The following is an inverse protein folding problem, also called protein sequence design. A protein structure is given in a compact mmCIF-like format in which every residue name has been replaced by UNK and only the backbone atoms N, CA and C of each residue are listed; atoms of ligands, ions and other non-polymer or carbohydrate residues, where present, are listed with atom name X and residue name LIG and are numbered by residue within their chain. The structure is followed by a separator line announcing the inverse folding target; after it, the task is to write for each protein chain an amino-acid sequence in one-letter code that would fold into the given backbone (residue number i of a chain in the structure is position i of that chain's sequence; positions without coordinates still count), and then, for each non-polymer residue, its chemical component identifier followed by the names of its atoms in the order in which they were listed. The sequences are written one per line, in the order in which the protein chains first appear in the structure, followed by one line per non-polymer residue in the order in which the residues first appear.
data_IF_587333698177
#
_entry.id   IF_587333698177
#
_cell.length_a   1.000
_cell.length_b   1.000
_cell.length_c   1.000
_cell.angle_alpha   90.00
_cell.angle_beta   90.00
_cell.angle_gamma   90.00
#
_symmetry.space_group_name_H-M   'P 1'
#
loop_
_entity.id
_entity.type
_entity.pdbx_description
1 polymer ?
#
# COMPACT_ATOMS: atom_id res chain seq x y z
N UNK A 1 -15.16 -25.54 10.86
CA UNK A 1 -14.68 -24.63 10.96
C UNK A 1 -15.28 -23.13 11.48
N UNK A 2 -15.06 -22.59 12.49
CA UNK A 2 -15.64 -21.40 12.79
C UNK A 2 -14.81 -20.23 13.14
N UNK A 3 -15.59 -19.48 12.65
CA UNK A 3 -15.00 -17.96 12.35
C UNK A 3 -14.89 -16.96 12.93
N UNK A 4 -13.55 -16.38 14.01
CA UNK A 4 -14.20 -15.65 14.75
C UNK A 4 -13.55 -13.93 14.76
N UNK A 5 -14.33 -13.60 14.62
CA UNK A 5 -14.23 -11.94 14.17
C UNK A 5 -13.44 -11.27 15.14
N UNK A 6 -12.43 -10.82 14.88
CA UNK A 6 -11.86 -9.04 15.29
C UNK A 6 -11.38 -7.96 15.20
N UNK A 7 -12.21 -6.83 15.92
CA UNK A 7 -11.98 -5.57 16.08
C UNK A 7 -10.89 -5.53 16.99
N UNK A 8 -9.70 -4.48 16.22
CA UNK A 8 -8.62 -4.57 16.66
C UNK A 8 -8.09 -3.04 16.62
N UNK A 9 -8.03 -2.53 18.37
CA UNK A 9 -8.27 -1.05 18.47
C UNK A 9 -6.05 -1.03 19.03
N UNK A 10 -5.62 0.41 19.36
CA UNK A 10 -4.27 0.15 20.00
C UNK A 10 -4.22 -0.67 21.25
N UNK A 11 -4.78 -0.52 22.13
CA UNK A 11 -4.97 -1.13 23.76
C UNK A 11 -5.58 -2.01 23.82
N UNK A 12 -6.15 -2.53 23.25
CA UNK A 12 -7.14 -3.69 23.13
C UNK A 12 -8.25 -4.29 22.02
N UNK A 13 -8.50 -5.64 21.73
CA UNK A 13 -9.43 -5.90 20.98
C UNK A 13 -10.51 -6.99 21.38
N UNK A 14 -11.50 -6.72 20.26
CA UNK A 14 -13.02 -7.23 20.87
C UNK A 14 -13.18 -8.68 20.33
N UNK A 15 -12.87 -9.90 20.54
CA UNK A 15 -13.22 -11.17 20.15
C UNK A 15 -14.47 -11.38 19.98
N UNK A 16 -15.31 -11.80 18.61
CA UNK A 16 -16.65 -12.15 18.61
C UNK A 16 -17.03 -13.26 18.38
N UNK A 17 -17.51 -14.68 19.05
CA UNK A 17 -17.28 -16.20 18.95
C UNK A 17 -18.73 -16.33 18.33
N UNK A 18 -18.99 -17.15 17.34
CA UNK A 18 -20.39 -17.70 16.75
C UNK A 18 -20.96 -18.18 18.38
N UNK A 19 -22.37 -18.81 18.32
CA UNK A 19 -23.05 -19.80 19.32
C UNK A 19 -24.35 -19.83 18.60
N UNK A 20 -24.77 -20.79 18.69
CA UNK A 20 -26.50 -21.44 18.22
C UNK A 20 -27.02 -20.30 17.97
N UNK A 21 -27.33 -19.17 19.34
CA UNK A 21 -28.17 -17.88 18.78
C UNK A 21 -27.33 -16.62 18.49
N UNK A 22 -26.52 -16.74 17.87
CA UNK A 22 -25.79 -14.83 17.53
C UNK A 22 -24.52 -15.37 18.16
N UNK A 23 -23.36 -14.44 18.96
CA UNK A 23 -22.49 -14.02 19.52
C UNK A 23 -22.35 -13.68 20.66
N UNK A 24 -20.87 -14.13 21.32
CA UNK A 24 -20.57 -13.82 22.62
C UNK A 24 -19.24 -13.48 22.25
N UNK A 25 -19.00 -11.60 22.64
CA UNK A 25 -18.12 -11.23 22.84
C UNK A 25 -17.05 -10.94 23.77
N UNK A 26 -15.96 -11.11 23.88
CA UNK A 26 -14.57 -10.72 24.83
C UNK A 26 -13.89 -9.77 24.40
N UNK A 27 -13.39 -8.98 25.42
CA UNK A 27 -12.50 -7.98 25.24
C UNK A 27 -11.12 -8.31 26.02
N UNK A 28 -10.13 -8.43 24.84
CA UNK A 28 -8.41 -8.85 25.49
C UNK A 28 -7.53 -7.31 25.12
N UNK A 29 -6.71 -7.25 25.76
CA UNK A 29 -5.46 -6.44 25.84
C UNK A 29 -4.61 -6.36 24.57
N UNK A 30 -4.40 -5.49 23.96
CA UNK A 30 -3.43 -5.67 22.37
C UNK A 30 -2.31 -5.82 22.74
N UNK A 31 -1.31 -6.42 23.78
CA UNK A 31 -0.20 -7.03 24.46
C UNK A 31 -0.10 -8.25 24.30
N UNK A 32 1.51 -9.14 24.22
CA UNK A 32 1.52 -10.13 24.14
C UNK A 32 0.93 -10.87 25.49
N UNK A 33 0.56 -10.68 26.45
CA UNK A 33 -0.28 -11.31 27.38
C UNK A 33 -1.41 -11.53 26.93
N UNK A 34 -2.12 -10.24 26.84
CA UNK A 34 -3.89 -10.71 26.15
C UNK A 34 -3.86 -11.04 24.88
N UNK A 35 -2.98 -11.18 23.93
CA UNK A 35 -3.03 -11.68 22.65
C UNK A 35 -3.24 -13.71 22.96
N UNK A 36 -1.71 -14.15 23.89
CA UNK A 36 -1.73 -15.20 24.72
C UNK A 36 -2.73 -15.79 25.43
N UNK A 37 -3.43 -15.06 25.90
CA UNK A 37 -4.84 -14.99 26.17
C UNK A 37 -5.80 -15.64 25.64
N UNK A 38 -6.11 -14.93 24.51
CA UNK A 38 -7.00 -15.09 24.05
C UNK A 38 -6.74 -16.29 22.84
N UNK A 39 -5.44 -16.56 22.85
CA UNK A 39 -5.02 -17.58 21.65
C UNK A 39 -5.67 -19.36 22.36
N UNK A 40 -5.36 -18.70 23.87
CA UNK A 40 -5.77 -20.00 24.88
C UNK A 40 -7.00 -20.34 24.97
N UNK A 41 -8.48 -19.66 24.63
CA UNK A 41 -9.02 -19.35 24.47
C UNK A 41 -10.18 -19.55 23.03
N UNK A 42 -9.41 -19.57 22.15
CA UNK A 42 -9.86 -20.18 20.99
C UNK A 42 -10.14 -21.72 20.64
N UNK A 43 -11.31 -22.33 20.16
CA UNK A 43 -11.80 -23.34 19.53
C UNK A 43 -10.55 -23.79 18.98
N UNK A 44 -10.19 -25.27 18.66
CA UNK A 44 -9.20 -26.06 17.83
C UNK A 44 -9.66 -25.94 16.66
N UNK A 45 -10.54 -26.01 15.90
CA UNK A 45 -11.05 -25.97 14.85
C UNK A 45 -11.91 -24.12 14.35
N UNK A 46 -10.52 -23.32 14.18
CA UNK A 46 -11.42 -21.92 14.58
C UNK A 46 -10.51 -21.38 12.95
N UNK A 47 -11.17 -19.87 12.60
CA UNK A 47 -10.05 -19.36 11.85
C UNK A 47 -10.42 -17.31 12.16
N UNK A 48 -9.58 -16.98 12.56
CA UNK A 48 -9.10 -15.68 12.97
C UNK A 48 -9.73 -14.72 11.57
N UNK A 49 -10.71 -13.59 11.73
CA UNK A 49 -10.59 -12.82 10.62
C UNK A 49 -10.65 -11.02 11.26
N UNK A 50 -9.87 -10.46 11.20
CA UNK A 50 -9.84 -9.00 11.28
C UNK A 50 -9.90 -7.55 10.03
N UNK A 51 -10.00 -7.12 10.56
CA UNK A 51 -9.67 -5.94 9.93
C UNK A 51 -8.14 -5.56 9.78
N UNK A 52 -8.07 -4.31 8.86
CA UNK A 52 -6.49 -3.89 8.83
C UNK A 52 -6.56 -2.80 9.74
N UNK A 53 -6.37 -2.89 11.07
CA UNK A 53 -5.97 -1.73 11.33
C UNK A 53 -4.77 -1.01 11.51
N UNK A 54 -4.14 -0.90 10.36
CA UNK A 54 -2.49 -0.21 10.80
C UNK A 54 -1.54 -1.52 11.27
N UNK A 55 -0.63 -0.55 12.01
CA UNK A 55 0.16 -1.51 12.76
C UNK A 55 -0.57 -2.09 13.91
N UNK A 56 -1.81 -2.16 14.41
CA UNK A 56 -2.05 -2.13 15.59
C UNK A 56 -2.44 -3.75 15.77
N UNK A 57 -2.93 -4.63 14.32
CA UNK A 57 -3.29 -5.69 14.21
C UNK A 57 -2.25 -6.61 13.41
N UNK A 58 -0.95 -6.22 13.76
CA UNK A 58 0.75 -6.96 13.56
C UNK A 58 0.97 -7.49 14.65
N UNK A 59 0.77 -7.40 15.63
CA UNK A 59 1.22 -8.15 16.84
C UNK A 59 0.19 -9.36 17.08
N UNK A 60 -1.40 -9.35 16.77
CA UNK A 60 -1.98 -10.37 17.17
C UNK A 60 -1.94 -11.40 15.53
N UNK A 61 -1.58 -10.70 14.73
CA UNK A 61 -1.45 -11.30 13.00
C UNK A 61 -0.20 -12.28 13.66
N UNK A 62 0.79 -11.75 14.13
CA UNK A 62 2.25 -12.42 13.99
C UNK A 62 1.76 -13.84 15.35
N UNK A 63 1.22 -12.98 16.40
CA UNK A 63 1.26 -14.42 17.32
C UNK A 63 0.64 -15.59 16.75
N UNK A 64 -1.25 -15.15 16.32
CA UNK A 64 -1.69 -16.11 15.77
C UNK A 64 -1.20 -16.92 14.74
N UNK A 65 -0.06 -16.62 13.51
CA UNK A 65 0.08 -17.56 12.72
C UNK A 65 1.50 -18.12 13.20
N UNK A 66 2.66 -17.67 14.11
CA UNK A 66 3.17 -18.48 14.92
C UNK A 66 2.38 -19.68 15.98
N UNK A 67 1.36 -19.29 16.45
CA UNK A 67 0.52 -20.60 16.64
C UNK A 67 -0.59 -21.58 16.25
N UNK A 68 -0.11 -21.63 14.68
CA UNK A 68 -0.14 -22.35 13.58
C UNK A 68 -1.85 -22.03 13.66
N UNK A 69 -2.59 -20.96 13.79
CA UNK A 69 -4.00 -20.09 13.59
C UNK A 69 -4.41 -19.56 12.23
N UNK A 70 -4.84 -20.29 11.53
CA UNK A 70 -5.59 -19.68 10.46
C UNK A 70 -6.32 -18.47 10.37
N UNK A 71 -5.38 -17.18 10.11
CA UNK A 71 -5.99 -15.66 9.92
C UNK A 71 -6.23 -15.08 9.10
N UNK A 72 -7.23 -14.37 8.81
CA UNK A 72 -7.55 -13.56 7.41
C UNK A 72 -7.27 -12.19 7.96
N UNK A 73 -6.56 -11.19 7.28
CA UNK A 73 -6.60 -9.28 7.38
C UNK A 73 -7.36 -9.14 6.06
N UNK A 74 -8.43 -8.40 6.61
CA UNK A 74 -9.14 -7.68 5.36
C UNK A 74 -9.38 -6.09 5.11
N UNK A 75 -9.26 -5.82 3.54
CA UNK A 75 -9.26 -4.46 3.50
C UNK A 75 -10.63 -3.85 4.49
N UNK A 76 -10.26 -2.72 5.40
CA UNK A 76 -11.66 -1.63 5.93
C UNK A 76 -12.67 -1.62 4.89
N UNK A 77 -12.42 -1.35 3.53
CA UNK A 77 -13.33 -0.98 2.81
C UNK A 77 -14.56 -1.90 2.28
N UNK A 78 -13.76 -3.41 2.43
CA UNK A 78 -14.59 -4.71 1.99
C UNK A 78 -15.50 -4.86 3.24
N UNK A 79 -15.35 -4.76 4.51
CA UNK A 79 -16.16 -4.75 5.92
C UNK A 79 -16.74 -3.79 5.81
N UNK A 80 -16.43 -2.99 5.76
CA UNK A 80 -17.52 -1.47 5.62
C UNK A 80 -18.43 -1.03 4.45
N UNK A 81 -18.29 -1.68 3.47
CA UNK A 81 -19.48 -2.10 2.04
C UNK A 81 -20.29 -3.84 2.91
N UNK A 82 -19.62 -4.48 3.38
CA UNK A 82 -20.50 -5.87 3.95
C UNK A 82 -21.40 -4.77 5.22
N UNK A 83 -21.01 -4.27 6.00
CA UNK A 83 -21.59 -3.59 6.60
C UNK A 83 -22.93 -2.78 6.55
N UNK A 84 -22.63 -1.87 4.87
CA UNK A 84 -23.96 -1.13 4.58
C UNK A 84 -24.80 -2.26 3.97
N UNK A 85 -24.04 -3.69 3.28
CA UNK A 85 -24.94 -4.50 2.98
C UNK A 85 -25.85 -4.82 4.14
N UNK A 86 -25.36 -5.42 5.18
CA UNK A 86 -26.05 -5.78 6.33
C UNK A 86 -26.96 -4.69 7.07
N UNK A 87 -27.01 -3.63 6.62
CA UNK A 87 -27.80 -2.67 7.41
C UNK A 87 -28.01 -2.09 8.40
N UNK A 88 -26.14 -2.28 8.70
CA UNK A 88 -25.36 -2.15 10.25
C UNK A 88 -25.61 -0.47 10.11
N UNK A 89 -26.43 -0.21 11.72
CA UNK A 89 -26.80 1.43 11.59
C UNK A 89 -25.60 1.53 13.13
N UNK A 90 -25.61 0.49 13.95
CA UNK A 90 -25.05 0.88 14.94
C UNK A 90 -23.55 0.76 15.19
N UNK A 91 -22.87 1.16 15.75
CA UNK A 91 -21.52 1.48 15.52
C UNK A 91 -20.46 1.26 17.24
N UNK A 92 -20.24 -0.10 17.20
CA UNK A 92 -20.19 -0.59 18.87
C UNK A 92 -18.14 -1.25 17.95
N UNK A 93 -17.31 -1.56 19.13
CA UNK A 93 -16.09 -2.54 18.71
C UNK A 93 -17.13 -3.89 18.92
N UNK A 94 -17.72 -4.13 19.59
CA UNK A 94 -18.59 -5.57 19.39
C UNK A 94 -19.25 -5.78 18.58
N UNK A 95 -20.23 -4.96 17.79
CA UNK A 95 -21.34 -5.00 16.73
C UNK A 95 -20.55 -4.90 15.92
N UNK A 96 -18.88 -4.13 15.82
CA UNK A 96 -17.76 -4.23 14.70
C UNK A 96 -17.37 -5.65 14.49
N UNK A 97 -16.91 -6.64 15.75
CA UNK A 97 -16.43 -7.66 16.22
C UNK A 97 -16.93 -8.64 15.10
N UNK A 98 -18.42 -8.76 15.77
CA UNK A 98 -19.54 -9.68 15.44
C UNK A 98 -19.78 -9.49 13.64
N UNK A 99 -19.94 -8.91 13.06
CA UNK A 99 -19.91 -8.28 11.87
C UNK A 99 -19.07 -9.17 11.08
N UNK A 100 -17.31 -8.82 11.80
CA UNK A 100 -16.32 -9.39 10.88
C UNK A 100 -16.62 -10.96 11.09
N UNK A 101 -17.10 -11.45 12.22
CA UNK A 101 -16.69 -12.81 11.69
C UNK A 101 -18.05 -13.30 10.78
N UNK A 102 -19.54 -12.57 10.79
CA UNK A 102 -20.28 -12.80 10.35
C UNK A 102 -19.59 -12.55 8.95
N UNK A 103 -18.69 -11.37 8.59
CA UNK A 103 -17.99 -11.90 7.58
C UNK A 103 -17.04 -12.61 6.57
N UNK A 104 -16.81 -13.36 7.80
CA UNK A 104 -16.21 -14.50 7.54
C UNK A 104 -16.63 -15.73 7.21
N UNK A 105 -17.96 -16.41 8.12
CA UNK A 105 -18.74 -17.41 7.47
C UNK A 105 -19.16 -17.06 6.16
N UNK A 106 -19.61 -16.15 5.77
CA UNK A 106 -20.18 -15.31 4.42
C UNK A 106 -19.21 -15.70 3.04
N UNK A 107 -18.21 -15.18 3.89
CA UNK A 107 -17.28 -14.72 2.63
C UNK A 107 -16.11 -16.01 2.52
N UNK A 108 -15.51 -16.38 3.41
CA UNK A 108 -14.80 -17.38 3.24
C UNK A 108 -13.58 -17.03 3.27
N UNK A 109 -12.67 -15.89 3.66
CA UNK A 109 -11.38 -15.45 3.17
C UNK A 109 -10.48 -15.98 3.52
N UNK A 110 -9.42 -16.37 2.33
CA UNK A 110 -8.15 -16.91 2.55
C UNK A 110 -7.14 -16.35 3.65
N UNK A 111 -6.22 -17.27 4.30
CA UNK A 111 -5.28 -17.10 5.43
C UNK A 111 -4.79 -16.03 4.41
N UNK A 112 -4.04 -14.36 5.54
CA UNK A 112 -3.29 -13.76 5.56
C UNK A 112 -1.43 -14.45 5.39
N UNK A 113 -1.39 -14.18 4.10
CA UNK A 113 0.23 -14.46 3.70
C UNK A 113 1.15 -13.58 4.59
N UNK A 114 1.59 -13.42 5.69
CA UNK A 114 2.93 -12.37 6.10
C UNK A 114 3.88 -12.35 4.92
N UNK A 115 3.98 -11.34 4.68
CA UNK A 115 5.36 -10.68 4.13
C UNK A 115 6.46 -11.51 4.33
N UNK A 116 7.55 -11.35 3.42
CA UNK A 116 9.04 -11.77 3.82
C UNK A 116 9.66 -10.55 5.03
N UNK A 117 10.27 -10.91 5.89
CA UNK A 117 10.97 -10.05 7.34
C UNK A 117 11.48 -8.42 6.58
N UNK A 118 12.02 -8.90 5.29
CA UNK A 118 13.00 -8.43 4.44
C UNK A 118 11.97 -7.04 3.40
N UNK A 119 10.89 -7.48 3.44
CA UNK A 119 9.57 -6.49 2.63
C UNK A 119 9.00 -5.77 4.06
N UNK A 120 8.94 -6.38 5.29
CA UNK A 120 8.23 -5.29 6.25
C UNK A 120 9.37 -4.49 6.67
N UNK A 121 10.66 -4.85 7.06
CA UNK A 121 11.85 -4.09 7.16
C UNK A 121 11.93 -3.30 6.39
N UNK A 122 11.17 -3.07 4.57
CA UNK A 122 12.00 -2.23 4.28
C UNK A 122 10.60 -1.22 3.93
N UNK A 123 9.52 -1.68 4.53
CA UNK A 123 8.04 -1.23 4.44
C UNK A 123 8.45 0.09 5.80
N UNK A 124 8.36 -0.31 7.02
CA UNK A 124 8.97 0.49 7.95
C UNK A 124 10.04 1.42 7.38
N UNK A 125 11.33 1.26 7.16
CA UNK A 125 12.16 2.24 6.40
C UNK A 125 11.39 3.27 5.72
N UNK A 126 11.02 2.82 4.77
CA UNK A 126 10.17 3.93 3.96
C UNK A 126 8.96 4.55 4.31
N UNK A 127 8.32 3.95 5.28
CA UNK A 127 7.14 4.88 6.12
C UNK A 127 8.05 6.23 6.87
N UNK A 128 9.50 5.80 7.46
CA UNK A 128 10.09 6.82 8.31
C UNK A 128 10.98 7.58 7.47
N UNK A 129 11.00 7.33 6.13
CA UNK A 129 11.91 8.11 5.17
C UNK A 129 10.43 8.96 5.03
N UNK A 130 9.58 8.48 4.42
CA UNK A 130 8.25 9.75 4.12
C UNK A 130 7.73 10.71 5.16
N UNK A 131 7.77 10.23 6.74
CA UNK A 131 7.56 11.02 7.85
C UNK A 131 8.55 12.33 7.65
N UNK A 132 9.88 11.74 7.40
CA UNK A 132 11.31 12.69 7.70
C UNK A 132 10.69 13.49 5.93
N UNK A 133 10.58 13.31 5.13
CA UNK A 133 10.68 14.03 3.91
C UNK A 133 9.20 15.12 3.99
N UNK A 134 8.43 14.83 4.85
CA UNK A 134 7.32 15.82 4.99
C UNK A 134 7.73 17.05 5.85
N UNK A 135 8.93 16.57 7.14
CA UNK A 135 9.12 17.55 8.24
C UNK A 135 10.11 18.15 7.25
N UNK A 136 10.82 18.17 6.54
CA UNK A 136 11.79 18.87 5.98
C UNK A 136 11.14 19.44 5.01
N UNK A 137 10.26 19.59 4.22
CA UNK A 137 9.65 20.30 3.25
C UNK A 137 8.83 21.50 4.44
N UNK A 138 8.16 21.19 5.39
CA UNK A 138 7.66 21.56 6.44
C UNK A 138 8.49 22.39 6.68
N UNK A 139 9.79 22.62 7.28
CA UNK A 139 10.84 23.16 7.35
C UNK A 139 11.40 24.09 7.03
N UNK A 140 11.94 23.66 5.83
CA UNK A 140 12.29 24.52 4.37
C UNK A 140 10.96 25.97 4.28
N UNK A 141 9.68 25.10 4.63
CA UNK A 141 8.95 26.45 3.88
C UNK A 141 8.60 27.23 5.39
N UNK A 142 8.80 26.93 7.00
CA UNK A 142 9.25 28.14 7.74
C UNK A 142 10.26 28.34 7.31
N UNK A 143 11.52 28.20 7.00
CA UNK A 143 12.89 29.23 6.74
C UNK A 143 12.30 29.81 5.44
N UNK A 144 11.36 29.80 4.80
CA UNK A 144 11.30 31.10 3.53
C UNK A 144 10.39 31.25 4.30
N UNK A 145 9.53 31.39 4.99
CA UNK A 145 8.59 32.43 5.53
C UNK A 145 8.98 33.18 6.76
N UNK A 146 10.04 32.37 7.06
CA UNK A 146 11.15 33.93 7.92
C UNK A 146 11.87 34.29 7.45
N UNK A 147 12.45 34.32 6.43
CA UNK A 147 13.25 35.10 5.72
C UNK A 147 12.60 35.93 5.19
N UNK A 148 11.21 36.40 5.11
CA UNK A 148 10.82 37.64 4.57
C UNK A 148 10.46 39.01 5.39
N UNK A 149 10.75 38.29 6.71
CA UNK A 149 10.15 39.44 8.15
C UNK A 149 11.41 40.15 7.59
N UNK A 150 11.00 41.97 8.29
CA UNK A 150 11.81 42.62 8.05
C UNK A 150 12.60 42.59 9.33
N UNK A 151 12.46 42.04 10.20
CA UNK A 151 13.52 41.51 11.65
C UNK A 151 13.86 40.13 11.49
N UNK A 152 14.90 39.49 11.55
CA UNK A 152 15.12 37.95 11.74
C UNK A 152 15.60 37.97 12.90
N UNK A 153 15.03 37.02 13.92
CA UNK A 153 15.89 36.85 15.11
C UNK A 153 17.12 35.57 14.50
N UNK A 154 18.12 35.64 14.62
CA UNK A 154 19.66 34.78 14.55
C UNK A 154 19.26 33.65 15.19
N UNK A 155 19.05 33.39 16.46
CA UNK A 155 18.72 31.97 17.08
C UNK A 155 17.80 31.33 16.47
N UNK A 156 16.47 31.66 15.80
CA UNK A 156 15.50 31.08 15.60
C UNK A 156 16.01 30.43 13.96
N UNK A 157 16.68 31.51 13.26
CA UNK A 157 17.09 31.18 12.06
C UNK A 157 18.25 30.11 11.38
N UNK A 158 19.03 30.23 12.58
CA UNK A 158 20.06 28.93 13.20
C UNK A 158 19.25 27.66 13.77
N UNK A 159 18.41 27.90 13.99
CA UNK A 159 17.66 26.42 14.70
C UNK A 159 17.16 25.64 13.67
N UNK A 160 16.49 26.73 12.67
CA UNK A 160 15.93 25.92 11.63
C UNK A 160 17.21 25.61 10.37
N UNK A 161 17.99 26.22 10.20
CA UNK A 161 18.73 25.82 9.42
C UNK A 161 19.56 24.10 10.03
N UNK A 162 19.91 24.31 11.40
CA UNK A 162 20.12 23.36 12.09
C UNK A 162 19.42 21.78 11.61
N UNK A 163 18.35 21.91 12.26
CA UNK A 163 16.85 20.88 11.89
C UNK A 163 16.57 20.77 10.26
N UNK A 164 17.13 21.51 9.17
CA UNK A 164 17.51 21.24 7.76
C UNK A 164 18.02 20.40 7.63
N UNK A 165 19.75 20.34 8.07
CA UNK A 165 20.72 20.10 7.85
C UNK A 165 20.57 18.13 8.57
N UNK A 166 20.48 18.24 9.69
CA UNK A 166 19.70 17.20 10.57
C UNK A 166 19.11 16.34 9.75
N UNK A 167 17.62 16.56 9.33
CA UNK A 167 16.68 15.75 8.49
C UNK A 167 17.26 15.55 7.20
N UNK A 168 17.65 16.55 6.29
CA UNK A 168 18.78 16.26 4.90
C UNK A 168 19.70 14.94 5.18
N UNK A 169 20.01 14.87 6.21
CA UNK A 169 21.36 13.53 6.67
C UNK A 169 20.84 12.16 7.11
N UNK A 170 19.56 12.49 7.84
CA UNK A 170 18.90 11.13 7.79
C UNK A 170 17.89 10.91 7.02
N UNK A 171 17.87 11.79 6.01
CA UNK A 171 17.18 11.38 5.07
C UNK A 171 17.95 10.50 4.07
N UNK A 172 19.17 10.93 3.96
CA UNK A 172 20.32 10.42 2.69
C UNK A 172 20.94 9.05 3.13
N UNK A 173 20.97 9.13 4.99
CA UNK A 173 21.26 7.68 5.42
C UNK A 173 20.86 6.39 5.23
N UNK A 174 18.64 7.08 5.22
CA UNK A 174 17.65 5.67 5.46
C UNK A 174 17.95 5.59 4.03
N UNK A 175 17.93 6.37 3.17
CA UNK A 175 17.73 5.86 1.61
C UNK A 175 18.55 5.11 0.77
N UNK A 176 19.97 5.33 1.76
CA UNK A 176 21.34 4.59 1.53
C UNK A 176 20.94 3.13 2.20
N UNK A 177 20.31 2.83 3.05
CA UNK A 177 20.06 1.40 3.98
C UNK A 177 18.82 0.86 3.66
N UNK A 178 17.91 1.70 2.83
CA UNK A 178 17.24 0.91 1.68
C UNK A 178 17.26 0.83 0.62
N UNK A 179 18.09 1.22 -0.24
CA UNK A 179 19.23 0.97 -1.42
C UNK A 179 20.00 -0.54 -1.25
N UNK A 180 20.49 -0.66 0.14
CA UNK A 180 21.30 -1.40 0.81
C UNK A 180 20.35 -2.65 0.75
N UNK A 181 20.33 -2.58 2.01
CA UNK A 181 18.80 -3.83 1.70
C UNK A 181 18.17 -4.34 0.66
N UNK A 182 17.50 -3.43 0.14
CA UNK A 182 16.96 -3.89 -1.28
C UNK A 182 18.03 -4.55 -2.09
N UNK A 183 19.20 -4.07 -2.50
CA UNK A 183 20.24 -4.58 -3.34
C UNK A 183 20.39 -6.16 -2.70
N UNK A 184 20.60 -6.04 -1.18
CA UNK A 184 21.42 -7.82 -0.93
C UNK A 184 19.91 -8.47 -0.62
N UNK A 185 18.82 -8.27 -0.75
CA UNK A 185 17.60 -9.36 -0.50
C UNK A 185 16.70 -9.55 -1.88
N UNK A 186 16.73 -8.33 -2.79
CA UNK A 186 16.26 -8.26 -4.25
C UNK A 186 17.01 -7.96 -5.34
N UNK A 187 18.22 -8.28 -5.39
CA UNK A 187 19.43 -7.43 -6.53
C UNK A 187 18.57 -7.74 -7.41
N UNK A 188 18.07 -9.22 -7.83
CA UNK A 188 17.68 -9.27 -9.49
C UNK A 188 16.40 -8.44 -10.09
N UNK A 189 15.87 -8.04 -8.73
CA UNK A 189 14.29 -7.37 -9.06
C UNK A 189 15.08 -5.96 -9.34
N UNK A 190 16.11 -5.48 -8.70
CA UNK A 190 16.66 -4.35 -8.65
C UNK A 190 17.54 -3.86 -9.74
N UNK A 191 17.97 -4.97 -10.46
CA UNK A 191 18.52 -4.77 -11.87
C UNK A 191 17.58 -4.77 -12.77
N UNK A 192 16.79 -5.55 -13.03
CA UNK A 192 15.29 -5.85 -14.08
C UNK A 192 14.72 -4.63 -13.91
N UNK A 193 14.56 -3.91 -12.78
CA UNK A 193 13.36 -2.56 -12.81
C UNK A 193 14.02 -1.80 -13.31
N UNK A 194 15.28 -1.41 -12.87
CA UNK A 194 16.43 -0.21 -13.04
C UNK A 194 16.87 -0.33 -14.28
N UNK A 195 16.98 -0.87 -15.36
CA UNK A 195 17.15 -1.76 -16.78
C UNK A 195 16.01 -0.69 -17.28
N UNK A 196 14.51 -0.62 -16.87
CA UNK A 196 13.62 -0.01 -17.79
C UNK A 196 13.53 1.67 -17.33
N UNK A 197 14.25 2.32 -18.46
CA UNK A 197 14.23 4.01 -18.78
C UNK A 197 13.32 4.80 -18.05
N UNK A 198 13.95 5.22 -16.92
CA UNK A 198 12.80 6.35 -15.84
C UNK A 198 12.44 5.39 -14.94
N UNK A 199 12.77 4.33 -14.75
CA UNK A 199 12.79 3.54 -13.08
C UNK A 199 13.88 3.83 -12.60
N UNK A 200 14.28 4.75 -11.41
CA UNK A 200 15.60 4.60 -10.62
C UNK A 200 15.12 3.88 -9.05
N UNK A 201 16.01 4.07 -8.82
CA UNK A 201 16.80 2.50 -7.25
C UNK A 201 15.33 2.91 -6.66
N UNK A 202 14.97 4.57 -6.43
CA UNK A 202 13.67 4.74 -5.49
C UNK A 202 12.49 4.16 -5.30
N UNK A 203 11.74 4.58 -6.83
CA UNK A 203 10.95 3.98 -7.67
C UNK A 203 10.72 1.93 -7.70
N UNK A 204 12.08 1.60 -8.12
CA UNK A 204 12.53 0.03 -8.02
C UNK A 204 12.11 -0.88 -6.88
N UNK A 205 12.74 0.18 -5.42
CA UNK A 205 12.31 -0.44 -4.42
C UNK A 205 10.93 -0.70 -3.97
N UNK A 206 10.40 1.05 -4.38
CA UNK A 206 8.80 1.17 -3.66
C UNK A 206 7.79 0.00 -4.13
N UNK A 207 8.20 -0.35 -5.55
CA UNK A 207 7.51 -1.51 -6.32
C UNK A 207 7.92 -2.48 -6.00
N UNK A 208 9.24 -2.90 -5.33
CA UNK A 208 9.01 -4.42 -4.71
C UNK A 208 8.72 -4.49 -3.12
N UNK A 209 8.82 -3.25 -2.36
CA UNK A 209 7.53 -3.45 -1.70
C UNK A 209 6.13 -3.59 -1.83
N UNK A 210 5.57 -3.13 -2.44
CA UNK A 210 4.11 -2.87 -2.58
C UNK A 210 3.85 -4.22 -3.11
N UNK A 211 4.40 -4.60 -3.88
CA UNK A 211 4.33 -5.94 -4.98
C UNK A 211 4.76 -7.09 -4.19
N UNK A 212 5.80 -7.28 -2.86
CA UNK A 212 6.00 -8.38 -2.13
C UNK A 212 7.16 -9.08 -3.49
N UNK A 213 8.08 -8.38 -3.66
CA UNK A 213 8.85 -8.33 -4.87
C UNK A 213 8.30 -9.10 -6.35
N UNK A 214 7.16 -8.84 -6.54
CA UNK A 214 6.32 -8.99 -7.52
C UNK A 214 5.31 -10.71 -7.14
N UNK A 215 5.39 -11.21 -6.16
CA UNK A 215 4.85 -12.58 -5.81
C UNK A 215 3.41 -12.41 -5.25
N UNK A 216 2.80 -10.90 -4.77
CA UNK A 216 1.34 -10.29 -4.50
C UNK A 216 0.78 -10.81 -5.46
N UNK A 217 0.67 -11.29 -6.95
CA UNK A 217 0.04 -10.82 -8.04
C UNK A 217 0.41 -11.59 -9.21
N UNK A 218 -1.08 -12.35 -9.82
CA UNK A 218 -0.47 -12.65 -10.76
C UNK A 218 -0.78 -12.08 -12.49
N UNK A 219 -1.07 -11.05 -12.25
CA UNK A 219 -0.63 -10.14 -13.62
C UNK A 219 -0.77 -8.62 -12.98
N UNK A 220 -0.46 -8.16 -14.04
CA UNK A 220 -0.14 -6.56 -14.10
C UNK A 220 -0.83 -5.17 -13.91
N UNK A 221 -2.47 -6.17 -13.79
CA UNK A 221 -3.47 -5.27 -14.29
C UNK A 221 -4.09 -5.59 -12.75
N UNK A 222 -3.70 -6.50 -12.11
CA UNK A 222 -4.11 -6.68 -10.58
C UNK A 222 -3.10 -5.58 -10.03
N UNK A 223 -1.82 -5.24 -10.27
CA UNK A 223 -1.02 -4.19 -9.44
C UNK A 223 -1.59 -2.86 -10.11
N UNK A 224 -2.03 -2.62 -11.00
CA UNK A 224 -2.40 -1.73 -11.54
C UNK A 224 -3.99 -1.07 -10.97
N UNK A 225 -4.78 -2.40 -10.36
CA UNK A 225 -6.06 -1.60 -9.89
C UNK A 225 -5.55 -1.54 -7.91
N UNK A 226 -4.18 -2.50 -7.75
CA UNK A 226 -3.73 -2.09 -6.27
C UNK A 226 -3.23 -0.87 -5.92
N UNK A 227 -2.74 0.01 -7.35
CA UNK A 227 -2.09 1.24 -7.09
C UNK A 227 -3.29 1.88 -7.46
N UNK A 228 -4.28 2.10 -7.50
CA UNK A 228 -5.28 2.91 -8.23
C UNK A 228 -4.96 3.51 -9.41
N UNK A 229 -3.96 3.12 -10.37
CA UNK A 229 -4.28 3.54 -11.64
C UNK A 229 -5.49 3.37 -12.64
N UNK A 230 -5.94 2.45 -12.82
CA UNK A 230 -7.32 1.67 -13.60
C UNK A 230 -8.45 2.82 -13.28
N UNK A 231 -9.18 3.68 -14.52
CA UNK A 231 -10.08 4.02 -14.57
C UNK A 231 -11.31 3.70 -14.34
N UNK A 232 -12.31 3.86 -13.24
CA UNK A 232 -13.31 3.63 -12.94
C UNK A 232 -14.42 4.36 -14.24
N UNK A 233 -15.06 3.03 -14.56
CA UNK A 233 -16.60 3.75 -15.59
C UNK A 233 -18.02 3.46 -14.46
N UNK A 234 -18.23 4.11 -14.68
CA UNK A 234 -19.97 4.67 -14.26
C UNK A 234 -21.15 4.15 -15.43
N UNK A 235 -21.62 3.28 -15.85
CA UNK A 235 -22.36 3.22 -17.14
C UNK A 235 -23.88 2.73 -16.59
N UNK A 236 -24.77 3.07 -16.48
CA UNK A 236 -26.21 2.44 -16.42
C UNK A 236 -27.13 2.99 -17.69
N UNK A 237 -27.79 1.66 -17.93
CA UNK A 237 -28.39 2.17 -19.45
C UNK A 237 -28.07 2.71 -20.42
N UNK A 238 -28.95 3.76 -20.83
CA UNK A 238 -28.58 5.16 -21.88
C UNK A 238 -28.57 6.45 -21.35
N UNK A 239 -28.72 6.50 -19.93
CA UNK A 239 -28.93 7.57 -19.32
C UNK A 239 -27.66 8.25 -18.84
N UNK A 240 -26.78 7.62 -18.29
CA UNK A 240 -25.31 7.32 -17.46
C UNK A 240 -24.48 7.08 -17.71
N UNK A 241 -23.43 8.37 -18.32
CA UNK A 241 -22.05 7.96 -18.64
C UNK A 241 -21.31 8.66 -18.27
N UNK A 242 -20.55 8.64 -17.07
CA UNK A 242 -19.69 9.31 -16.29
C UNK A 242 -18.68 8.88 -16.36
N UNK A 243 -17.89 10.41 -17.15
CA UNK A 243 -16.40 9.62 -17.75
C UNK A 243 -15.66 9.35 -16.79
N UNK A 244 -14.94 8.64 -17.02
CA UNK A 244 -14.51 7.55 -16.06
C UNK A 244 -12.81 8.37 -15.43
N UNK A 245 -12.96 8.13 -13.89
CA UNK A 245 -11.48 8.84 -13.39
C UNK A 245 -10.64 8.14 -12.94
N UNK A 246 -9.73 8.38 -12.50
CA UNK A 246 -8.52 6.96 -11.50
C UNK A 246 -9.00 6.70 -10.77
N UNK A 247 -9.60 5.22 -9.64
CA UNK A 247 -9.71 4.97 -8.88
C UNK A 247 -8.82 5.41 -7.76
N UNK A 248 -9.19 6.08 -6.68
CA UNK A 248 -8.89 7.14 -5.47
C UNK A 248 -8.35 5.47 -4.71
N UNK A 249 -8.45 4.71 -4.15
CA UNK A 249 -8.36 3.31 -3.53
C UNK A 249 -6.74 2.91 -4.35
N UNK A 250 -5.63 2.71 -2.96
CA UNK A 250 -4.30 2.51 -3.27
C UNK A 250 -3.66 3.38 -2.04
N UNK A 251 -2.25 2.92 -2.82
CA UNK A 251 -0.74 3.92 -2.13
C UNK A 251 -0.87 5.34 -2.78
N UNK A 252 -1.51 6.58 -2.70
CA UNK A 252 -1.56 7.66 -2.82
C UNK A 252 0.21 8.34 -3.56
N UNK A 253 1.16 7.35 -2.65
CA UNK A 253 2.39 8.22 -2.54
C UNK A 253 2.78 7.68 -3.55
N UNK A 254 3.44 6.23 -3.54
CA UNK A 254 3.29 5.46 -4.98
C UNK A 254 2.77 5.87 -6.30
N UNK A 255 1.53 6.33 -6.71
CA UNK A 255 0.97 6.57 -7.54
C UNK A 255 1.56 7.67 -7.69
N UNK A 256 2.18 8.87 -6.94
CA UNK A 256 2.88 10.33 -6.92
C UNK A 256 3.71 9.89 -7.85
N UNK A 257 4.82 9.18 -7.71
CA UNK A 257 5.91 8.58 -7.61
C UNK A 257 5.95 7.87 -9.07
N UNK A 258 4.92 7.53 -9.57
CA UNK A 258 4.51 6.85 -10.54
C UNK A 258 4.46 7.84 -11.94
N UNK A 259 3.86 8.89 -11.56
CA UNK A 259 3.17 9.96 -12.07
C UNK A 259 4.36 10.94 -12.50
N UNK A 260 5.22 11.06 -11.73
CA UNK A 260 6.37 11.92 -11.67
C UNK A 260 7.65 10.99 -12.67
N UNK A 261 7.63 10.00 -12.41
CA UNK A 261 8.30 9.30 -13.29
C UNK A 261 7.55 9.27 -14.96
N UNK A 262 6.38 8.60 -14.96
CA UNK A 262 5.99 8.54 -16.17
C UNK A 262 6.01 9.53 -16.73
N UNK A 263 5.69 11.57 -16.35
CA UNK A 263 6.12 12.33 -17.17
C UNK A 263 7.45 12.07 -17.90
N UNK A 264 8.74 11.90 -17.04
CA UNK A 264 10.26 11.88 -17.62
C UNK A 264 10.01 10.50 -18.98
N UNK A 265 9.49 9.68 -18.55
CA UNK A 265 9.39 8.62 -19.76
C UNK A 265 8.80 8.48 -21.05
N UNK A 266 8.34 9.78 -21.05
CA UNK A 266 7.00 10.23 -22.44
C UNK A 266 8.29 11.11 -22.67
N UNK A 267 9.69 11.09 -22.39
CA UNK A 267 10.50 12.09 -23.39
C UNK A 267 12.21 10.72 -23.48
N UNK A 268 12.48 9.65 -22.53
CA UNK A 268 13.35 9.28 -22.62
C UNK A 268 12.91 7.35 -23.05
N UNK A 269 11.84 6.85 -22.60
CA UNK A 269 11.21 5.73 -23.00
C UNK A 269 10.40 5.74 -24.03
N UNK A 270 10.92 5.10 -25.41
CA UNK A 270 10.29 4.69 -26.60
C UNK A 270 8.95 4.28 -27.27
N UNK A 271 8.94 3.45 -25.92
CA UNK A 271 7.06 2.29 -25.86
C UNK A 271 6.22 3.18 -24.55
N UNK A 272 6.62 4.41 -24.16
CA UNK A 272 5.86 5.43 -22.82
C UNK A 272 5.68 6.39 -24.03
N UNK A 273 6.92 7.04 -24.92
CA UNK A 273 6.52 8.33 -25.88
C UNK A 273 5.65 8.15 -26.95
N UNK A 274 5.61 6.52 -27.40
CA UNK A 274 4.41 6.48 -28.38
C UNK A 274 3.27 6.33 -27.75
N UNK A 275 2.90 5.60 -26.59
CA UNK A 275 1.45 5.58 -25.94
C UNK A 275 0.95 6.49 -25.88
N UNK A 276 2.05 7.85 -24.91
CA UNK A 276 1.66 9.19 -25.10
C UNK A 276 1.31 9.93 -25.95
N UNK A 277 1.87 9.79 -27.36
CA UNK A 277 1.94 10.73 -28.11
C UNK A 277 0.59 10.53 -28.83
N UNK A 278 0.32 9.05 -28.99
CA UNK A 278 -1.00 8.53 -29.49
C UNK A 278 -2.21 8.98 -29.23
N UNK A 279 -2.04 8.93 -27.50
CA UNK A 279 -3.07 9.31 -26.65
C UNK A 279 -3.69 11.21 -27.05
N UNK A 280 -2.23 11.54 -27.07
CA UNK A 280 -2.62 12.89 -27.04
C UNK A 280 -3.07 13.54 -28.69
N UNK A 281 -2.84 12.61 -29.45
CA UNK A 281 -3.32 12.75 -30.90
C UNK A 281 -4.84 12.40 -30.52
N UNK A 282 -5.34 11.05 -30.46
CA UNK A 282 -6.55 10.87 -29.94
C UNK A 282 -7.51 11.59 -28.76
N UNK A 283 -7.46 13.13 -28.54
CA UNK A 283 -7.91 13.88 -27.87
C UNK A 283 -8.10 13.73 -26.20
N UNK A 284 -7.43 13.01 -25.72
CA UNK A 284 -6.69 12.67 -24.38
C UNK A 284 -6.09 13.42 -23.78
N UNK A 285 -6.40 14.45 -22.61
CA UNK A 285 -6.04 14.75 -22.03
C UNK A 285 -4.57 14.97 -21.21
N UNK A 286 -3.59 15.58 -21.20
CA UNK A 286 -1.67 15.10 -21.03
C UNK A 286 -1.83 14.45 -19.61
N UNK A 287 -2.76 15.34 -18.84
CA UNK A 287 -2.80 13.90 -17.36
C UNK A 287 -3.21 12.43 -17.78
N UNK A 288 -4.34 12.70 -18.39
CA UNK A 288 -4.97 11.27 -18.30
C UNK A 288 -3.86 10.57 -19.28
N UNK A 289 -2.94 10.86 -20.27
CA UNK A 289 -2.10 10.44 -21.21
C UNK A 289 -1.30 9.62 -20.25
N UNK A 290 -0.45 10.67 -19.05
CA UNK A 290 0.55 10.80 -18.08
C UNK A 290 -0.11 9.38 -17.39
N UNK A 291 -1.23 9.46 -17.11
CA UNK A 291 -1.67 8.45 -16.44
C UNK A 291 -1.79 6.71 -17.26
N UNK A 292 -2.01 7.20 -18.08
CA UNK A 292 -2.11 5.90 -19.05
C UNK A 292 -0.73 5.40 -19.52
N UNK A 293 0.54 6.26 -19.57
CA UNK A 293 2.10 5.84 -19.18
C UNK A 293 2.41 5.14 -17.82
N UNK A 294 1.67 5.33 -16.90
CA UNK A 294 2.07 5.14 -15.52
C UNK A 294 2.04 3.73 -15.75
N UNK A 295 0.52 3.33 -15.79
CA UNK A 295 0.06 2.19 -16.42
C UNK A 295 0.62 1.58 -16.97
N UNK A 296 1.33 1.55 -18.21
CA UNK A 296 2.51 1.22 -19.25
C UNK A 296 3.69 0.90 -18.11
N UNK A 297 4.57 1.41 -17.57
CA UNK A 297 5.37 1.03 -16.66
C UNK A 297 5.42 0.31 -16.19
N UNK A 298 4.28 -0.06 -15.24
CA UNK A 298 3.80 -1.07 -14.34
C UNK A 298 3.66 -2.47 -15.21
N UNK A 299 3.11 -2.68 -16.07
CA UNK A 299 3.21 -3.65 -17.42
C UNK A 299 4.89 -4.02 -17.34
N UNK A 300 6.00 -3.11 -17.50
CA UNK A 300 6.79 -3.22 -18.21
C UNK A 300 7.55 -3.47 -16.87
N UNK A 301 7.65 -3.56 -15.98
CA UNK A 301 7.97 -3.84 -14.34
C UNK A 301 7.91 -5.34 -14.09
N UNK A 302 6.29 -5.47 -14.64
CA UNK A 302 5.81 -7.03 -14.13
C UNK A 302 6.17 -7.72 -15.28
N UNK A 303 6.60 -7.33 -16.85
CA UNK A 303 7.24 -8.38 -17.51
C UNK A 303 7.93 -8.38 -17.23
N UNK A 304 9.08 -7.45 -17.39
CA UNK A 304 11.06 -7.54 -16.95
C UNK A 304 10.86 -8.70 -15.69
N UNK A 305 10.44 -8.48 -14.68
CA UNK A 305 10.31 -9.54 -13.42
C UNK A 305 10.15 -10.78 -13.94
N UNK A 306 8.71 -10.98 -14.07
CA UNK A 306 8.41 -12.04 -14.49
C UNK A 306 8.51 -13.12 -15.49
N UNK A 307 9.83 -12.42 -16.70
CA UNK A 307 10.20 -13.08 -17.54
C UNK A 307 11.55 -13.13 -16.78
N UNK A 308 12.34 -12.73 -15.81
CA UNK A 308 13.55 -12.59 -15.37
C UNK A 308 14.98 -11.95 -16.78
N UNK A 309 14.05 -10.67 -17.52
CA UNK A 309 14.48 -10.61 -18.66
C UNK A 309 14.73 -8.77 -18.66
N UNK A 310 16.05 -8.46 -18.87
CA UNK A 310 16.09 -7.17 -18.59
C UNK A 310 15.02 -5.88 -19.99
N UNK A 311 14.79 -4.75 -19.49
CA UNK A 311 14.35 -4.37 -20.29
C UNK A 311 15.12 -3.56 -21.84
N UNK A 312 14.36 -4.23 -22.97
CA UNK A 312 14.93 -3.82 -24.22
C UNK A 312 14.23 -2.74 -25.43
N UNK A 313 15.02 -1.52 -25.12
CA UNK A 313 13.85 -0.45 -25.64
C UNK A 313 13.65 -0.79 -26.72
N UNK A 314 12.25 -0.40 -27.43
CA UNK A 314 11.49 -0.71 -28.89
C UNK A 314 11.64 -2.19 -29.12
N UNK A 315 11.18 -3.08 -28.29
CA UNK A 315 10.96 -4.11 -28.22
C UNK A 315 9.32 -4.03 -28.06
N UNK A 316 9.09 -4.98 -29.57
CA UNK A 316 7.85 -5.11 -30.49
C UNK A 316 7.42 -6.65 -29.95
N UNK A 317 6.22 -6.75 -28.77
CA UNK A 317 5.80 -8.13 -29.07
C UNK A 317 5.50 -8.90 -30.25
N UNK A 318 6.09 -10.25 -30.56
CA UNK A 318 5.40 -10.75 -31.38
C UNK A 318 3.83 -11.34 -31.33
N UNK A 319 3.60 -11.35 -30.26
CA UNK A 319 1.39 -11.20 -29.93
C UNK A 319 1.48 -10.56 -30.45
N UNK A 320 0.44 -10.87 -31.65
CA UNK A 320 -0.87 -10.37 -31.80
C UNK A 320 -1.77 -10.44 -31.45
#
# INVERSE_FOLDING_TARGET
MMYIGIDVSKDSFVAAYPRKNGYTTMTFKNDTKGVRSFITSLPEDCHCVMEATGNYSMLLLYLLQQAGIPTSMENPQKIKHFSRAMMTVTKTDEIDAKLIAMYGEKMTPEPYKIPAESILLLKQKRTVLRQLKKHLVATKNLQQSLAVLPKQDLASKHTVEKTIKFLSRQIAELEDEITNLSNKEYKRQMDLLTSIKGIGKTLASALIVATGGFTYFSNAKQISRYLGLCPTYQQSGTSVNVKGHINRNGDTHLRSQLYLVACNCTKYNAACKETYDRLRANGKSGKAAVVAVANKLIRQAFAVVTKNQPYVDGFVSSIA
#
